data_IF_204636236696
#
_entry.id   IF_204636236696
#
_cell.length_a   1.000
_cell.length_b   1.000
_cell.length_c   1.000
_cell.angle_alpha   90.00
_cell.angle_beta   90.00
_cell.angle_gamma   90.00
#
_symmetry.space_group_name_H-M   'P 1'
#
loop_
_entity.id
_entity.type
_entity.pdbx_description
1 polymer ?
#
# COMPACT_ATOMS: atom_id res chain seq x y z
N UNK A 1 9.73 15.42 -1.74
CA UNK A 1 9.49 15.69 -0.22
C UNK A 1 10.12 15.03 0.44
N UNK A 2 10.48 14.94 1.59
CA UNK A 2 10.85 14.49 3.06
C UNK A 2 10.08 14.68 4.22
N UNK A 3 10.06 12.91 4.54
CA UNK A 3 8.92 13.18 5.48
C UNK A 3 9.67 11.85 6.57
N UNK A 4 10.62 12.17 7.73
CA UNK A 4 10.91 11.43 8.72
C UNK A 4 12.37 10.39 7.62
N UNK A 5 13.02 11.54 7.02
CA UNK A 5 14.39 10.53 6.52
C UNK A 5 14.12 9.81 5.38
N UNK A 6 12.44 9.73 5.01
CA UNK A 6 12.22 9.17 3.65
C UNK A 6 11.85 10.56 2.56
N UNK A 7 12.31 9.73 1.49
CA UNK A 7 12.47 10.67 0.56
C UNK A 7 11.19 10.22 -0.29
N UNK A 8 10.32 11.25 -0.80
CA UNK A 8 8.92 10.59 -1.73
C UNK A 8 8.98 11.30 -2.69
N UNK A 9 8.68 10.77 -3.67
CA UNK A 9 8.36 11.74 -5.53
C UNK A 9 7.24 11.09 -5.93
N UNK A 10 6.18 11.92 -5.64
CA UNK A 10 5.05 11.82 -6.40
C UNK A 10 4.96 12.17 -7.81
N UNK A 11 4.23 11.42 -8.26
CA UNK A 11 4.05 11.49 -10.23
C UNK A 11 5.35 11.15 -10.83
N UNK A 12 6.19 10.73 -10.67
CA UNK A 12 7.66 10.59 -10.76
C UNK A 12 7.40 8.79 -11.11
N UNK A 13 8.37 8.74 -12.24
CA UNK A 13 8.67 7.14 -12.59
C UNK A 13 9.63 6.55 -11.55
N UNK A 14 9.33 5.24 -11.26
CA UNK A 14 10.52 5.03 -10.54
C UNK A 14 11.43 3.87 -11.57
N UNK A 15 12.46 4.07 -12.00
CA UNK A 15 13.65 3.22 -12.82
C UNK A 15 13.60 1.77 -12.57
N UNK A 16 13.73 1.53 -10.88
CA UNK A 16 13.61 0.02 -10.45
C UNK A 16 13.13 0.18 -8.54
N UNK A 17 12.48 -0.94 -8.51
CA UNK A 17 11.82 -0.80 -6.92
C UNK A 17 11.74 -1.87 -6.33
N UNK A 18 11.77 -2.10 -5.44
CA UNK A 18 12.01 -3.24 -4.55
C UNK A 18 10.95 -3.99 -4.11
N UNK A 19 9.61 -2.98 -3.70
CA UNK A 19 8.82 -3.63 -3.09
C UNK A 19 7.49 -2.71 -3.82
N UNK A 20 6.45 -3.15 -3.50
CA UNK A 20 4.95 -2.31 -3.75
C UNK A 20 4.23 -2.46 -2.88
N UNK A 21 3.66 -0.90 -2.53
CA UNK A 21 2.69 -0.46 -1.36
C UNK A 21 1.46 0.07 -1.77
N UNK A 22 0.06 -1.08 -1.53
CA UNK A 22 -1.21 -0.66 -2.22
C UNK A 22 -2.14 -0.23 -0.68
N UNK A 23 -1.95 1.13 -1.66
CA UNK A 23 -3.26 2.02 -0.32
C UNK A 23 -4.33 1.72 -1.46
N UNK A 24 -4.98 0.36 -0.51
CA UNK A 24 -6.75 -0.52 -0.98
C UNK A 24 -7.22 -0.14 -0.45
N UNK A 25 -8.61 0.44 -0.90
CA UNK A 25 -9.89 0.68 -0.63
C UNK A 25 -11.34 -0.39 -1.28
N UNK A 26 -12.06 -0.39 -0.71
CA UNK A 26 -13.10 -0.86 -0.83
C UNK A 26 -14.58 0.08 -0.41
N UNK A 27 -14.94 0.40 -1.43
CA UNK A 27 -16.18 1.82 -1.68
C UNK A 27 -15.37 3.10 -0.73
N UNK A 28 -15.85 3.37 0.28
CA UNK A 28 -14.88 4.54 0.74
C UNK A 28 -14.14 4.30 2.15
N UNK A 29 -13.89 3.25 2.34
CA UNK A 29 -13.11 2.61 3.12
C UNK A 29 -11.71 2.19 2.60
N UNK A 30 -10.93 2.34 3.65
CA UNK A 30 -9.06 1.92 3.64
C UNK A 30 -8.87 0.33 3.74
N UNK A 31 -8.63 -0.42 3.41
CA UNK A 31 -8.56 -1.92 3.55
C UNK A 31 -7.12 -2.38 4.26
N UNK A 32 -6.76 -2.31 5.60
CA UNK A 32 -5.58 -2.84 6.41
C UNK A 32 -5.61 -4.01 6.83
N UNK A 33 -4.16 -4.70 6.93
CA UNK A 33 -4.12 -5.85 7.04
C UNK A 33 -3.17 -6.32 8.31
N UNK A 34 -3.68 -7.14 9.44
CA UNK A 34 -3.02 -7.44 10.98
C UNK A 34 -1.78 -8.26 10.50
N UNK A 35 -0.44 -8.39 10.52
CA UNK A 35 0.52 -8.84 10.00
C UNK A 35 0.95 -9.73 11.27
N UNK A 36 1.03 -10.73 11.33
CA UNK A 36 1.68 -11.78 12.78
C UNK A 36 2.43 -11.45 13.28
N UNK A 37 3.59 -10.55 13.08
CA UNK A 37 4.68 -10.30 13.43
C UNK A 37 5.04 -8.71 13.99
N UNK A 38 4.02 -7.75 13.49
CA UNK A 38 3.71 -6.43 13.54
C UNK A 38 3.08 -6.03 13.40
N UNK A 39 2.24 -4.95 13.55
CA UNK A 39 0.67 -4.49 13.27
C UNK A 39 -0.14 -4.37 11.89
N UNK A 40 -0.88 -3.43 12.15
CA UNK A 40 -1.67 -3.25 10.87
C UNK A 40 -0.82 -2.06 9.99
N UNK A 41 -0.94 -2.34 8.49
CA UNK A 41 -0.81 -2.32 7.49
C UNK A 41 -1.57 -2.33 6.36
N UNK A 42 -1.14 -0.95 5.20
CA UNK A 42 -1.30 -1.45 3.97
C UNK A 42 -1.06 -3.11 3.39
N UNK A 43 -1.48 -3.66 2.78
CA UNK A 43 -1.31 -4.39 1.64
C UNK A 43 0.16 -4.27 0.89
N UNK A 44 1.10 -5.05 0.63
CA UNK A 44 1.96 -4.79 -0.25
C UNK A 44 3.66 -5.80 0.42
N UNK A 45 4.49 -5.93 -0.39
CA UNK A 45 6.12 -6.71 -0.32
C UNK A 45 6.08 -6.68 -1.45
N UNK A 46 7.71 -7.60 -1.40
CA UNK A 46 8.84 -7.32 -2.36
C UNK A 46 8.28 -8.36 -3.61
N UNK A 47 8.95 -7.31 -4.55
CA UNK A 47 8.84 -7.77 -6.14
C UNK A 47 9.48 -9.14 -6.29
N UNK A 48 9.04 -10.00 -7.03
CA UNK A 48 9.58 -11.48 -7.58
C UNK A 48 9.88 -11.31 -8.91
N UNK A 49 10.92 -12.26 -9.31
CA UNK A 49 11.14 -12.28 -10.55
C UNK A 49 10.44 -11.11 -11.50
N UNK A 50 11.12 -10.29 -12.21
CA UNK A 50 10.75 -9.53 -12.74
C UNK A 50 9.21 -8.99 -13.08
N UNK A 51 8.10 -9.36 -11.86
CA UNK A 51 6.93 -8.44 -11.96
C UNK A 51 6.89 -7.09 -12.22
N UNK A 52 5.40 -6.64 -12.61
CA UNK A 52 5.38 -5.49 -13.04
C UNK A 52 4.92 -4.75 -11.51
N UNK A 53 4.78 -3.57 -11.26
CA UNK A 53 3.99 -2.96 -10.50
C UNK A 53 2.76 -3.27 -10.25
N UNK A 54 2.28 -3.27 -11.21
CA UNK A 54 0.79 -3.86 -10.89
C UNK A 54 0.43 -5.46 -10.92
N UNK A 55 1.56 -6.64 -11.03
CA UNK A 55 1.85 -7.83 -11.27
C UNK A 55 1.89 -8.23 -9.45
N UNK A 56 2.86 -7.44 -9.06
CA UNK A 56 3.17 -7.42 -7.38
C UNK A 56 2.10 -7.12 -6.55
N UNK A 57 1.19 -5.50 -7.20
CA UNK A 57 0.34 -5.26 -6.21
C UNK A 57 -0.92 -6.13 -6.24
N UNK A 58 -1.39 -7.03 -7.21
CA UNK A 58 -2.39 -7.99 -7.46
C UNK A 58 -1.89 -9.51 -6.83
N UNK A 59 -0.29 -9.40 -6.63
CA UNK A 59 -0.43 -10.71 -5.77
C UNK A 59 -0.31 -10.23 -4.32
N UNK A 60 0.10 -9.52 -3.89
CA UNK A 60 0.32 -8.96 -2.18
C UNK A 60 -1.04 -8.94 -2.01
N UNK A 61 -1.76 -8.30 -2.54
CA UNK A 61 -3.10 -7.22 -1.88
C UNK A 61 -3.99 -8.78 -1.76
N UNK A 62 -3.98 -9.98 -2.84
CA UNK A 62 -4.26 -11.32 -2.90
C UNK A 62 -3.84 -11.90 -1.19
N UNK A 63 -2.73 -12.01 -1.56
CA UNK A 63 -1.86 -12.98 -0.40
C UNK A 63 -2.51 -12.07 0.98
N UNK A 64 -2.19 -10.99 1.18
CA UNK A 64 -2.26 -10.67 2.19
C UNK A 64 -3.87 -10.61 2.81
N UNK A 65 -4.43 -9.78 2.10
CA UNK A 65 -6.30 -9.28 2.30
C UNK A 65 -6.89 -10.05 1.75
N UNK A 66 -6.74 -11.18 1.16
CA UNK A 66 -7.63 -12.08 0.25
C UNK A 66 -8.02 -10.74 -0.94
N UNK A 67 -8.02 -9.67 -1.26
CA UNK A 67 -8.63 -9.55 -2.01
C UNK A 67 -8.02 -9.02 -3.97
N UNK A 68 -9.31 -9.25 -4.69
CA UNK A 68 -9.13 -9.34 -6.04
C UNK A 68 -9.15 -7.90 -6.35
N UNK A 69 -8.10 -7.23 -6.69
CA UNK A 69 -7.96 -5.39 -6.84
C UNK A 69 -8.13 -5.47 -8.78
N UNK A 70 -8.64 -4.21 -8.39
CA UNK A 70 -8.80 -3.22 -10.15
C UNK A 70 -8.40 -1.91 -9.91
N UNK A 71 -8.36 -0.93 -10.83
CA UNK A 71 -8.68 0.45 -11.15
C UNK A 71 -7.05 0.61 -10.29
N UNK A 72 -6.22 -0.19 -10.38
CA UNK A 72 -4.44 -0.15 -10.13
C UNK A 72 -4.24 1.53 -10.73
N UNK A 73 -3.54 2.46 -9.67
CA UNK A 73 -2.93 3.72 -10.41
C UNK A 73 -1.67 4.34 -9.49
N UNK A 74 -0.88 3.88 -10.10
CA UNK A 74 0.79 4.83 -9.75
C UNK A 74 0.98 5.54 -9.46
N UNK A 75 1.16 6.17 -8.06
CA UNK A 75 1.21 7.55 -7.59
C UNK A 75 2.87 8.11 -7.47
N UNK A 76 3.66 7.33 -7.67
CA UNK A 76 4.76 7.66 -7.66
C UNK A 76 5.50 6.40 -6.57
N UNK A 77 6.68 6.98 -5.40
CA UNK A 77 7.63 5.72 -4.93
C UNK A 77 8.12 6.62 -4.07
N UNK A 78 8.73 5.90 -3.10
CA UNK A 78 9.77 6.44 -1.54
C UNK A 78 10.41 5.81 -2.03
N UNK A 79 11.88 6.22 -1.49
CA UNK A 79 13.16 5.74 -0.49
C UNK A 79 13.16 5.88 0.45
N UNK A 80 14.08 4.82 1.20
CA UNK A 80 14.35 4.81 2.59
C UNK A 80 16.09 4.96 2.64
N UNK A 81 16.62 5.83 3.70
CA UNK A 81 18.01 5.75 3.98
C UNK A 81 19.12 5.05 3.17
N UNK A 82 18.64 4.14 3.19
CA UNK A 82 19.68 2.53 2.53
C UNK A 82 19.64 2.34 1.16
N UNK A 83 18.42 3.35 0.43
CA UNK A 83 18.29 2.63 -0.97
C UNK A 83 17.26 2.24 -1.13
N UNK A 84 16.36 1.06 -0.26
CA UNK A 84 15.08 0.63 -1.03
C UNK A 84 14.29 1.60 -1.11
N UNK A 85 13.67 1.50 -2.59
CA UNK A 85 12.74 1.99 -3.11
C UNK A 85 11.19 1.13 -3.11
N UNK A 86 10.47 1.79 -2.96
CA UNK A 86 8.87 1.53 -2.62
C UNK A 86 8.00 1.78 -3.92
N UNK A 87 7.08 1.33 -4.93
CA UNK A 87 6.31 2.23 -5.42
C UNK A 87 5.53 1.90 -4.66
N UNK A 88 4.44 2.87 -5.20
CA UNK A 88 2.92 2.91 -4.21
C UNK A 88 1.79 3.70 -5.64
N UNK A 89 1.06 2.15 -5.05
CA UNK A 89 -0.23 2.70 -6.11
C UNK A 89 -1.58 2.64 -5.39
N UNK A 90 -2.25 3.26 -5.75
CA UNK A 90 -3.54 2.75 -5.04
C UNK A 90 -4.55 1.75 -6.31
N UNK A 91 -5.88 1.56 -5.20
CA UNK A 91 -6.68 0.25 -6.03
C UNK A 91 -7.91 0.16 -5.60
N UNK A 92 -8.70 -0.51 -5.70
CA UNK A 92 -9.80 -1.05 -5.25
C UNK A 92 -10.35 -2.71 -5.31
N UNK A 93 -11.07 -2.97 -4.00
CA UNK A 93 -11.67 -4.04 -4.17
C UNK A 93 -12.26 -4.07 -5.43
N UNK A 94 -12.16 -5.06 -5.64
CA UNK A 94 -13.36 -6.16 -6.94
C UNK A 94 -14.16 -6.98 -6.17
N UNK A 95 -13.35 -7.84 -5.37
CA UNK A 95 -13.44 -9.01 -4.72
C UNK A 95 -12.88 -9.34 -3.34
N UNK A 96 -13.69 -9.64 -2.74
CA UNK A 96 -12.78 -10.82 -1.33
C UNK A 96 -12.82 -12.26 -1.22
N UNK A 97 -11.64 -12.54 -0.92
CA UNK A 97 -11.69 -13.82 -0.60
C UNK A 97 -11.48 -14.26 0.58
N UNK A 98 -11.44 -15.19 1.44
CA UNK A 98 -10.57 -15.23 2.18
C UNK A 98 -8.89 -15.24 2.12
N UNK A 99 -8.44 -14.54 3.67
CA UNK A 99 -6.96 -14.94 3.71
C UNK A 99 -6.46 -16.16 3.50
N UNK A 100 -5.26 -16.50 2.51
CA UNK A 100 -4.87 -17.79 2.32
C UNK A 100 -4.15 -17.92 3.90
N UNK A 101 -3.81 -19.13 4.07
CA UNK A 101 -3.63 -19.94 5.10
C UNK A 101 -1.83 -19.36 5.61
N UNK A 102 -1.18 -19.69 4.32
CA UNK A 102 0.07 -19.59 4.08
C UNK A 102 0.78 -18.22 4.26
N UNK A 103 -0.82 -16.91 4.36
CA UNK A 103 -0.24 -15.38 4.54
C UNK A 103 0.26 -15.20 5.97
N UNK A 104 1.58 -14.00 5.51
CA UNK A 104 1.90 -13.36 6.82
C UNK A 104 1.34 -12.59 7.68
N UNK A 105 -0.47 -12.72 7.22
CA UNK A 105 -1.14 -11.45 8.06
C UNK A 105 -2.35 -12.43 8.61
N UNK A 106 -2.82 -12.04 9.87
CA UNK A 106 -3.97 -13.12 10.12
C UNK A 106 -5.16 -12.56 9.89
N UNK A 107 -5.51 -11.08 9.71
CA UNK A 107 -6.62 -10.20 9.62
C UNK A 107 -6.82 -9.25 8.85
N UNK A 108 -7.55 -8.58 8.07
CA UNK A 108 -8.03 -7.52 7.34
C UNK A 108 -9.17 -6.59 8.21
N UNK A 109 -9.12 -5.09 8.11
CA UNK A 109 -9.88 -4.30 8.73
C UNK A 109 -10.05 -3.25 7.63
N UNK A 110 -11.36 -2.79 7.42
CA UNK A 110 -12.08 -1.43 6.82
C UNK A 110 -11.97 -0.34 7.84
N UNK A 111 -11.83 0.85 7.41
CA UNK A 111 -11.93 2.27 7.95
C UNK A 111 -11.85 3.25 7.30
N UNK A 112 -12.75 4.00 7.78
CA UNK A 112 -13.12 5.30 6.43
C UNK A 112 -11.75 6.17 6.41
N UNK A 113 -11.14 6.24 7.68
CA UNK A 113 -10.16 7.06 7.93
C UNK A 113 -8.61 5.88 8.38
N UNK A 114 -7.51 6.68 8.22
CA UNK A 114 -5.73 5.73 8.45
C UNK A 114 -6.67 5.76 10.22
N UNK A 115 -6.10 4.42 10.17
CA UNK A 115 -6.13 3.81 11.86
C UNK A 115 -5.09 4.89 13.01
N UNK A 116 -4.89 4.86 14.03
CA UNK A 116 -4.44 5.59 14.88
C UNK A 116 -3.12 5.03 15.14
N UNK A 117 -2.04 5.91 15.34
CA UNK A 117 -0.78 5.43 14.76
C UNK A 117 -0.21 4.49 16.20
N UNK A 118 -0.73 4.11 17.07
CA UNK A 118 -0.02 2.90 17.81
C UNK A 118 -0.96 1.97 17.51
N UNK A 119 -2.06 1.71 16.65
CA UNK A 119 -2.29 0.72 15.65
C UNK A 119 -1.42 0.25 14.24
N UNK A 120 -0.48 0.53 13.69
CA UNK A 120 -0.09 0.83 12.47
C UNK A 120 1.30 -0.01 13.27
N UNK A 121 1.84 -0.73 12.18
CA UNK A 121 3.48 -1.40 12.33
C UNK A 121 4.35 -0.06 11.94
N UNK A 122 4.03 0.74 11.17
CA UNK A 122 5.29 1.80 11.32
C UNK A 122 4.51 3.37 11.52
N UNK A 123 4.93 3.86 12.39
CA UNK A 123 4.82 5.14 13.34
C UNK A 123 4.97 6.34 12.93
N UNK A 124 5.57 6.21 11.35
CA UNK A 124 5.93 7.43 11.48
C UNK A 124 4.60 8.32 10.63
N UNK A 125 5.51 9.67 9.71
CA UNK A 125 4.21 10.41 9.11
C UNK A 125 3.96 9.76 7.56
N UNK A 126 4.32 8.52 7.43
CA UNK A 126 4.94 8.60 5.61
C UNK A 126 2.78 7.96 5.22
N UNK A 127 2.35 7.66 5.75
CA UNK A 127 1.11 7.09 5.53
C UNK A 127 -0.31 8.54 5.34
N UNK A 128 0.42 8.85 6.30
CA UNK A 128 -0.38 10.67 6.23
C UNK A 128 0.27 11.20 5.35
N UNK A 129 0.75 11.23 4.60
CA UNK A 129 1.46 12.05 3.18
C UNK A 129 1.35 11.45 2.08
N UNK A 130 1.59 9.98 2.13
CA UNK A 130 1.05 9.47 1.03
C UNK A 130 -1.00 9.34 1.01
N UNK A 131 -1.38 9.22 1.71
CA UNK A 131 -3.23 9.32 1.83
C UNK A 131 -3.66 10.93 1.45
N UNK A 132 -2.80 12.10 1.82
CA UNK A 132 -3.31 13.35 1.63
C UNK A 132 -2.81 13.58 -0.07
N UNK A 133 -1.58 13.15 -0.48
CA UNK A 133 -1.88 13.26 -1.89
C UNK A 133 -2.33 12.43 -2.54
N UNK A 134 -2.86 11.20 -2.42
CA UNK A 134 -3.90 10.33 -2.93
C UNK A 134 -5.19 10.83 -3.21
N UNK A 135 -5.60 11.28 -1.72
CA UNK A 135 -6.97 11.81 -1.86
C UNK A 135 -7.23 13.20 -2.96
N UNK A 136 -5.97 14.73 -2.47
CA UNK A 136 -5.95 15.49 -3.36
C UNK A 136 -6.17 15.02 -4.90
N UNK A 137 -5.45 13.92 -5.76
CA UNK A 137 -5.50 13.73 -6.94
C UNK A 137 -6.60 12.82 -7.34
N UNK A 138 -7.57 12.23 -6.71
CA UNK A 138 -8.51 11.27 -6.97
C UNK A 138 -9.71 12.94 -6.84
N UNK A 139 -9.88 13.87 -5.82
CA UNK A 139 -10.47 14.40 -6.07
C UNK A 139 -10.50 15.40 -7.29
N UNK A 140 -9.17 15.84 -7.39
CA UNK A 140 -8.94 16.44 -8.83
C UNK A 140 -9.32 16.26 -10.23
N UNK A 141 -9.96 14.52 -10.09
CA UNK A 141 -10.02 14.03 -11.77
C UNK A 141 -11.55 13.68 -11.72
N UNK A 142 -12.17 14.33 -10.64
CA UNK A 142 -13.70 14.06 -10.56
C UNK A 142 -14.21 15.18 -11.68
#
# INVERSE_FOLDING_TARGET
MIVDNIKVFFNEPVISFDTVLVILRHENEYVFVKHKTRNWEFPGGHREHNESIEEVAQRESWEEAGANIKDIHYIGYYELPLGHKTAVVTANVQSFDSIPKISETTDRQLSSHLLPKELLSFQDSLYEALLTFATNNIDSKC
#
